data_IF_720237255002
#
_entry.id   IF_720237255002
#
_cell.length_a   1.000
_cell.length_b   1.000
_cell.length_c   1.000
_cell.angle_alpha   90.00
_cell.angle_beta   90.00
_cell.angle_gamma   90.00
#
_symmetry.space_group_name_H-M   'P 1'
#
loop_
_entity.id
_entity.type
_entity.pdbx_description
1 polymer ?
#
# COMPACT_ATOMS: atom_id res chain seq x y z
N UNK A 1 -12.27 -6.25 -4.28
CA UNK A 1 -11.55 -4.65 -4.46
C UNK A 1 -11.06 -4.60 -2.58
N UNK A 2 -9.81 -4.14 -2.92
CA UNK A 2 -9.18 -3.84 -0.99
C UNK A 2 -9.35 -2.57 -1.27
N UNK A 3 -9.82 -2.31 -0.15
CA UNK A 3 -9.52 -0.87 0.31
C UNK A 3 -9.38 -0.13 1.59
N UNK A 4 -8.39 0.66 1.45
CA UNK A 4 -7.71 1.62 2.94
C UNK A 4 -8.41 3.15 2.71
N UNK A 5 -8.99 2.90 4.40
CA UNK A 5 -9.28 4.73 4.24
C UNK A 5 -8.57 5.22 5.68
N UNK A 6 -8.12 6.67 5.23
CA UNK A 6 -7.72 7.44 5.83
C UNK A 6 -8.90 7.41 7.01
N UNK A 7 -8.17 7.17 8.49
CA UNK A 7 -8.78 7.53 9.85
C UNK A 7 -9.03 9.02 10.04
N UNK A 8 -7.85 10.02 9.58
CA UNK A 8 -7.61 11.15 9.64
C UNK A 8 -9.05 11.88 8.61
N UNK A 9 -9.91 12.34 8.95
CA UNK A 9 -11.16 13.10 8.15
C UNK A 9 -11.78 11.95 6.95
N UNK A 10 -12.86 11.33 7.48
CA UNK A 10 -13.93 10.97 7.08
C UNK A 10 -14.29 11.90 5.61
N UNK A 11 -14.56 13.13 6.15
CA UNK A 11 -14.60 14.35 5.23
C UNK A 11 -13.68 13.88 3.87
N UNK A 12 -12.29 13.86 4.25
CA UNK A 12 -11.48 14.06 3.26
C UNK A 12 -11.75 13.06 2.29
N UNK A 13 -12.66 12.03 2.60
CA UNK A 13 -12.63 10.26 1.08
C UNK A 13 -11.01 9.88 0.66
N UNK A 14 -10.40 10.05 1.50
CA UNK A 14 -9.01 10.24 1.17
C UNK A 14 -8.76 8.49 1.30
N UNK A 15 -8.19 7.44 0.22
CA UNK A 15 -8.06 5.77 -0.06
C UNK A 15 -6.98 5.87 -0.82
N UNK A 16 -6.45 4.43 -0.61
CA UNK A 16 -6.04 3.51 -1.51
C UNK A 16 -6.79 2.15 -2.25
N UNK A 17 -7.34 2.08 -3.16
CA UNK A 17 -7.61 0.96 -3.72
C UNK A 17 -6.88 0.28 -4.33
N UNK A 18 -6.72 -1.06 -4.07
CA UNK A 18 -6.24 -2.09 -5.08
C UNK A 18 -6.98 -3.32 -5.89
N UNK A 19 -7.39 -2.90 -7.20
CA UNK A 19 -8.31 -4.09 -7.73
C UNK A 19 -7.38 -4.90 -8.65
N UNK A 20 -7.90 -6.47 -8.61
CA UNK A 20 -7.54 -7.25 -9.44
C UNK A 20 -8.22 -6.86 -11.19
N UNK A 21 -7.73 -6.60 -12.40
CA UNK A 21 -8.22 -6.50 -13.28
C UNK A 21 -8.27 -7.98 -13.94
N UNK A 22 -6.84 -8.30 -14.06
CA UNK A 22 -7.10 -9.61 -14.85
C UNK A 22 -5.36 -10.62 -14.23
N UNK A 23 -5.78 -11.90 -14.34
CA UNK A 23 -4.47 -12.53 -13.53
C UNK A 23 -4.24 -13.56 -14.22
N UNK A 24 -2.82 -14.02 -14.33
CA UNK A 24 -2.95 -15.43 -14.98
C UNK A 24 -1.88 -16.52 -13.97
N UNK A 25 -1.01 -17.26 -14.14
CA UNK A 25 -0.79 -17.99 -13.03
C UNK A 25 0.79 -17.42 -12.33
N UNK A 26 1.42 -16.22 -12.79
CA UNK A 26 2.76 -15.90 -12.55
C UNK A 26 2.46 -14.41 -12.10
N UNK A 27 1.57 -13.45 -13.01
CA UNK A 27 1.43 -12.22 -12.67
C UNK A 27 0.39 -11.63 -12.75
N UNK A 28 -0.23 -10.51 -12.15
CA UNK A 28 -1.69 -10.21 -12.24
C UNK A 28 -1.61 -8.63 -12.63
N UNK A 29 -2.85 -8.29 -13.61
CA UNK A 29 -2.95 -6.87 -14.29
C UNK A 29 -3.11 -6.18 -13.21
N UNK A 30 -2.93 -5.13 -12.56
CA UNK A 30 -3.72 -4.85 -11.67
C UNK A 30 -4.11 -3.48 -11.42
N UNK A 31 -5.31 -2.73 -11.08
CA UNK A 31 -5.44 -1.46 -10.43
C UNK A 31 -4.84 -0.45 -9.33
N UNK A 32 -3.94 0.11 -9.16
CA UNK A 32 -4.40 1.26 -8.09
C UNK A 32 -4.73 2.44 -8.30
N UNK A 33 -5.79 2.77 -7.40
CA UNK A 33 -6.40 4.48 -7.29
C UNK A 33 -5.98 4.73 -6.08
N UNK A 34 -5.58 5.67 -6.31
CA UNK A 34 -5.47 6.87 -5.17
C UNK A 34 -6.53 7.82 -4.95
N UNK A 35 -7.11 8.35 -4.04
CA UNK A 35 -8.27 9.06 -4.04
C UNK A 35 -8.29 10.18 -2.89
N UNK A 36 -8.29 11.52 -2.94
CA UNK A 36 -8.10 12.55 -2.07
C UNK A 36 -9.04 13.19 -2.49
N UNK A 37 -10.52 13.73 -1.58
CA UNK A 37 -10.96 14.14 -2.05
C UNK A 37 -11.93 13.84 -3.25
N UNK A 38 -11.99 15.17 -3.92
CA UNK A 38 -12.83 14.69 -5.08
C UNK A 38 -12.11 14.37 -6.37
N UNK A 39 -10.27 14.38 -5.72
CA UNK A 39 -9.26 13.57 -7.24
C UNK A 39 -9.04 12.38 -7.00
N UNK A 40 -9.01 11.69 -7.95
CA UNK A 40 -8.50 10.76 -8.09
C UNK A 40 -7.25 10.26 -9.06
N UNK A 41 -6.30 9.55 -8.50
CA UNK A 41 -5.60 8.77 -9.37
C UNK A 41 -5.39 7.72 -9.82
N UNK A 42 -5.21 6.69 -10.95
CA UNK A 42 -5.73 5.51 -11.14
C UNK A 42 -4.50 5.19 -12.17
N UNK A 43 -3.62 3.77 -11.65
CA UNK A 43 -2.52 3.30 -12.24
C UNK A 43 -2.45 1.96 -12.80
N UNK A 44 -2.38 1.56 -13.73
CA UNK A 44 -2.36 -0.05 -14.21
C UNK A 44 -0.88 -0.05 -14.51
N UNK A 45 -0.58 -1.39 -13.53
CA UNK A 45 0.70 -2.23 -13.24
C UNK A 45 0.23 -3.80 -13.73
N UNK A 46 1.43 -4.52 -14.46
CA UNK A 46 1.66 -5.49 -14.47
C UNK A 46 2.80 -6.41 -13.16
N UNK A 47 1.76 -6.88 -12.19
CA UNK A 47 2.87 -7.39 -10.70
C UNK A 47 2.78 -8.52 -10.84
N UNK A 48 3.93 -9.19 -9.58
CA UNK A 48 4.12 -10.35 -9.51
C UNK A 48 2.54 -11.02 -8.45
N UNK A 49 2.38 -12.02 -8.42
CA UNK A 49 0.76 -12.54 -7.83
C UNK A 49 1.88 -13.28 -6.49
N UNK A 50 3.02 -13.45 -6.50
CA UNK A 50 3.79 -13.79 -5.16
C UNK A 50 3.77 -12.74 -3.82
N UNK A 51 4.11 -11.32 -4.67
CA UNK A 51 4.13 -10.06 -4.01
C UNK A 51 2.96 -9.58 -3.88
N UNK A 52 1.43 -10.09 -4.07
CA UNK A 52 0.16 -9.63 -3.50
C UNK A 52 0.10 -10.38 -2.35
N UNK A 53 0.27 -11.64 -2.68
CA UNK A 53 -0.10 -12.97 -1.52
C UNK A 53 0.46 -12.80 -0.50
N UNK A 54 1.96 -12.28 -0.42
CA UNK A 54 3.05 -11.98 0.68
C UNK A 54 2.75 -10.76 1.54
N UNK A 55 1.99 -9.77 0.66
CA UNK A 55 1.94 -8.37 1.56
C UNK A 55 1.21 -9.27 2.85
N UNK A 56 0.01 -10.04 3.06
CA UNK A 56 -0.47 -10.01 4.28
C UNK A 56 0.73 -10.78 5.44
N UNK A 57 1.34 -11.90 4.66
CA UNK A 57 2.52 -12.42 5.54
C UNK A 57 3.17 -11.23 6.12
N UNK A 58 3.68 -10.28 5.67
CA UNK A 58 4.79 -9.74 5.68
C UNK A 58 4.16 -8.22 6.94
N UNK A 59 3.01 -8.10 6.69
CA UNK A 59 2.28 -7.14 6.97
C UNK A 59 2.53 -7.76 8.77
N UNK A 60 1.86 -8.81 8.69
CA UNK A 60 1.02 -10.12 10.01
C UNK A 60 2.10 -9.97 10.81
N UNK A 61 3.02 -10.86 10.15
CA UNK A 61 4.69 -11.92 10.97
C UNK A 61 5.81 -10.58 11.21
N UNK A 62 5.76 -9.85 10.23
CA UNK A 62 7.04 -8.50 10.21
C UNK A 62 6.68 -7.42 11.03
N UNK A 63 5.47 -7.01 11.27
CA UNK A 63 5.29 -5.62 11.97
C UNK A 63 6.30 -4.91 12.58
N UNK A 64 6.79 -5.30 13.52
CA UNK A 64 7.88 -4.71 14.26
C UNK A 64 9.19 -4.40 13.30
N UNK A 65 9.36 -5.21 12.42
CA UNK A 65 10.69 -5.29 11.33
C UNK A 65 10.36 -3.91 10.54
N UNK A 66 9.04 -4.16 9.92
CA UNK A 66 8.36 -2.85 9.03
C UNK A 66 9.00 -1.72 9.87
N UNK A 67 8.44 -1.39 11.11
CA UNK A 67 8.43 -0.09 11.44
C UNK A 67 9.99 0.51 11.58
N UNK A 68 10.82 -0.71 11.59
CA UNK A 68 12.68 -0.11 11.67
C UNK A 68 12.69 0.06 10.50
N UNK A 69 12.21 -1.06 8.95
CA UNK A 69 13.19 -1.41 7.96
C UNK A 69 12.51 0.09 7.10
N UNK A 70 12.14 0.93 7.22
CA UNK A 70 11.71 2.45 6.36
C UNK A 70 10.78 1.78 5.26
N UNK A 71 11.38 1.18 4.37
CA UNK A 71 10.87 0.91 3.43
C UNK A 71 10.81 -0.57 2.53
N UNK A 72 9.44 -1.58 2.28
CA UNK A 72 9.54 -2.31 1.54
C UNK A 72 9.69 -2.45 -0.10
N UNK A 73 9.70 -2.81 -0.85
CA UNK A 73 9.77 -2.85 -2.45
C UNK A 73 9.54 -4.41 -2.62
N UNK A 74 7.89 -4.15 -4.02
CA UNK A 74 7.68 -5.08 -4.42
C UNK A 74 9.08 -5.44 -5.45
N UNK A 75 8.99 -6.84 -5.69
CA UNK A 75 10.68 -7.66 -6.15
C UNK A 75 10.82 -7.12 -7.91
N UNK A 76 9.88 -6.89 -8.74
CA UNK A 76 9.92 -6.18 -9.67
C UNK A 76 9.04 -4.86 -9.54
N UNK A 77 9.60 -3.53 -8.73
CA UNK A 77 9.28 -2.81 -8.14
C UNK A 77 8.34 -1.37 -9.10
N UNK A 78 7.15 -2.48 -8.73
CA UNK A 78 5.89 -1.87 -9.39
C UNK A 78 5.08 -0.62 -8.39
N UNK A 79 5.18 -1.41 -7.23
CA UNK A 79 5.10 -0.28 -6.02
C UNK A 79 6.03 -0.56 -5.00
N UNK A 80 6.23 0.33 -3.96
CA UNK A 80 6.56 0.18 -2.42
C UNK A 80 5.77 0.85 -1.29
N UNK A 81 5.98 0.04 -0.19
CA UNK A 81 5.27 1.13 1.34
C UNK A 81 6.03 0.78 2.49
N UNK A 82 6.06 1.33 3.28
CA UNK A 82 6.18 2.06 4.90
C UNK A 82 4.95 2.34 5.55
N UNK A 83 5.49 1.41 6.84
CA UNK A 83 5.10 1.36 8.38
C UNK A 83 5.53 2.39 8.91
N UNK A 84 5.20 3.66 9.33
CA UNK A 84 5.54 4.75 10.40
C UNK A 84 4.69 4.74 11.64
N UNK A 85 5.03 4.23 12.71
CA UNK A 85 4.45 5.29 13.95
C UNK A 85 4.31 6.23 14.32
N UNK A 86 2.78 6.80 14.41
CA UNK A 86 2.59 7.85 14.87
C UNK A 86 2.55 8.45 16.38
N UNK A 87 4.00 9.11 16.27
CA UNK A 87 3.96 9.80 17.75
C UNK A 87 3.09 10.83 18.32
N UNK A 88 2.00 10.91 17.98
CA UNK A 88 0.98 11.81 18.40
C UNK A 88 0.75 11.97 19.11
N UNK A 89 1.06 13.07 20.38
CA UNK A 89 0.38 13.39 21.96
C UNK A 89 -1.02 13.57 21.86
N UNK A 90 -1.68 13.69 20.68
CA UNK A 90 -2.79 14.48 20.53
C UNK A 90 -4.21 13.02 20.42
N UNK A 91 -3.50 11.94 20.22
CA UNK A 91 -4.60 10.61 20.00
C UNK A 91 -4.17 9.40 21.03
N UNK A 92 -4.62 9.30 21.39
CA UNK A 92 -4.63 8.52 22.72
C UNK A 92 -4.70 6.71 22.49
N UNK A 93 -4.84 6.67 20.86
CA UNK A 93 -5.03 5.36 20.21
C UNK A 93 -3.65 5.64 19.11
N UNK A 94 -2.75 4.04 19.15
CA UNK A 94 -1.96 3.97 18.39
C UNK A 94 -2.28 4.00 16.77
N UNK A 95 -1.92 4.99 16.20
CA UNK A 95 -2.39 5.30 14.67
C UNK A 95 -0.81 5.03 13.97
N UNK A 96 -0.73 4.54 12.54
CA UNK A 96 0.22 4.38 12.13
C UNK A 96 -0.02 5.46 10.68
N UNK A 97 1.40 5.24 10.39
CA UNK A 97 1.59 6.39 8.87
C UNK A 97 1.60 4.79 7.81
N UNK A 98 0.63 4.48 6.91
CA UNK A 98 0.77 3.47 5.81
C UNK A 98 0.96 4.78 4.67
N UNK A 99 2.47 4.62 4.52
CA UNK A 99 2.73 5.22 3.10
C UNK A 99 2.90 3.96 2.08
N UNK A 100 1.90 4.92 0.86
CA UNK A 100 2.27 3.76 -0.54
C UNK A 100 2.59 4.08 -1.15
N UNK A 101 3.50 3.92 -2.38
CA UNK A 101 4.07 4.45 -3.41
C UNK A 101 4.06 3.97 -4.94
N UNK A 102 4.28 4.17 -6.03
CA UNK A 102 3.80 3.82 -7.30
C UNK A 102 5.77 4.33 -7.94
N UNK A 103 6.24 3.34 -8.27
CA UNK A 103 7.30 4.19 -9.18
C UNK A 103 7.13 3.86 -10.26
N UNK A 104 7.11 5.31 -10.69
CA UNK A 104 6.51 5.89 -11.86
C UNK A 104 7.64 5.68 -13.27
N UNK A 105 9.09 5.75 -12.89
CA UNK A 105 9.90 5.99 -13.55
C UNK A 105 10.82 4.85 -13.22
N UNK A 106 11.14 4.12 -14.56
CA UNK A 106 12.10 3.58 -15.29
C UNK A 106 13.02 2.23 -14.55
N UNK A 107 12.93 1.25 -15.31
CA UNK A 107 13.83 -0.50 -15.36
C UNK A 107 14.86 -0.09 -15.60
N UNK A 108 15.92 0.81 -14.16
CA UNK A 108 17.22 1.30 -14.38
C UNK A 108 18.03 1.87 -13.12
N UNK A 109 18.43 0.95 -12.41
CA UNK A 109 19.71 1.45 -12.12
C UNK A 109 20.03 2.10 -10.19
N UNK A 110 18.30 2.60 -9.91
CA UNK A 110 18.53 3.44 -8.55
C UNK A 110 17.78 3.51 -8.11
N UNK A 111 17.71 2.33 -7.05
CA UNK A 111 16.58 2.29 -6.11
C UNK A 111 16.63 3.81 -5.30
N UNK A 112 14.97 4.27 -5.12
CA UNK A 112 15.06 6.00 -4.47
C UNK A 112 15.06 6.63 -5.83
N UNK A 113 13.93 7.03 -6.68
CA UNK A 113 13.82 8.08 -7.18
C UNK A 113 12.64 8.55 -6.76
N UNK A 114 13.24 9.73 -5.84
CA UNK A 114 11.87 10.97 -5.26
C UNK A 114 11.10 11.20 -6.05
N UNK A 115 10.71 10.50 -7.14
CA UNK A 115 9.88 11.09 -8.31
C UNK A 115 8.23 9.86 -8.33
N UNK A 116 8.49 9.09 -6.92
CA UNK A 116 6.94 8.74 -7.02
C UNK A 116 5.62 8.99 -6.78
N UNK A 117 4.70 9.07 -7.81
CA UNK A 117 3.39 9.28 -7.00
C UNK A 117 2.80 8.48 -5.87
N UNK A 118 2.52 8.73 -4.93
CA UNK A 118 2.07 8.17 -3.20
C UNK A 118 0.71 8.90 -3.23
N UNK A 119 0.41 8.07 -1.90
CA UNK A 119 -0.50 8.12 -0.74
C UNK A 119 -0.09 8.01 0.30
N UNK A 120 -0.36 8.85 1.86
CA UNK A 120 -0.10 8.80 3.29
C UNK A 120 -1.29 8.46 4.05
N UNK A 121 -1.83 7.50 4.30
CA UNK A 121 -2.70 6.96 5.19
C UNK A 121 -2.86 6.49 6.53
N UNK A 122 -3.41 7.39 7.04
CA UNK A 122 -2.89 7.29 8.61
C UNK A 122 -4.23 6.32 9.27
N UNK A 123 -4.03 5.14 10.02
CA UNK A 123 -4.92 4.32 10.48
C UNK A 123 -4.18 2.69 11.56
N UNK A 124 -5.01 2.36 11.99
CA UNK A 124 -4.87 1.20 13.07
C UNK A 124 -4.37 0.64 12.67
N UNK A 125 -3.17 -0.27 13.25
CA UNK A 125 -2.74 -1.87 12.76
C UNK A 125 -3.59 -2.40 12.29
N UNK A 126 -4.72 -2.96 12.47
CA UNK A 126 -5.68 -3.85 12.25
C UNK A 126 -6.63 -3.87 11.45
N UNK A 127 -6.61 -2.62 10.83
CA UNK A 127 -7.36 -1.71 9.62
C UNK A 127 -6.20 -2.12 8.10
N UNK A 128 -4.69 -1.79 8.71
CA UNK A 128 -3.80 -2.06 7.39
C UNK A 128 -3.80 -3.82 7.70
N UNK A 129 -3.45 -4.70 8.50
CA UNK A 129 -3.93 -6.04 8.60
C UNK A 129 -5.12 -6.64 7.23
N UNK A 130 -6.36 -6.36 7.45
CA UNK A 130 -7.53 -6.38 6.89
C UNK A 130 -7.09 -5.92 5.46
N UNK A 131 -6.74 -4.82 5.09
CA UNK A 131 -6.30 -4.26 3.96
C UNK A 131 -5.89 -5.33 3.17
N UNK A 132 -4.93 -5.86 4.10
CA UNK A 132 -3.79 -6.57 2.85
C UNK A 132 -4.40 -8.13 3.15
N UNK A 133 -5.22 -8.36 3.94
CA UNK A 133 -5.81 -9.65 3.97
C UNK A 133 -7.07 -10.28 2.46
N UNK A 134 -7.61 -8.66 2.28
CA UNK A 134 -8.07 -8.52 1.39
C UNK A 134 -7.26 -8.35 0.01
N UNK A 135 -6.38 -7.52 -0.24
CA UNK A 135 -5.51 -7.94 -1.46
C UNK A 135 -5.04 -9.41 -1.24
N UNK A 136 -4.66 -10.24 -0.23
CA UNK A 136 -4.62 -11.54 -0.38
C UNK A 136 -5.64 -12.55 -1.14
N UNK A 137 -6.67 -12.55 -0.56
CA UNK A 137 -8.00 -13.25 -0.88
C UNK A 137 -8.48 -12.66 -2.70
N UNK A 138 -8.15 -11.77 -2.91
CA UNK A 138 -8.35 -11.45 -4.49
C UNK A 138 -7.13 -12.38 -5.41
N UNK A 139 -6.16 -12.02 -4.96
CA UNK A 139 -5.26 -13.30 -5.92
C UNK A 139 -5.14 -14.45 -5.36
N UNK A 140 -5.72 -15.12 -4.25
CA UNK A 140 -5.77 -16.79 -3.74
C UNK A 140 -6.56 -17.19 -4.55
#
# INVERSE_FOLDING_TARGET
>A
MATLYDRSFDASKTSLEVVNIESDTVSSNILIKFNCGEHHLDFKFLVLRSDLIMLHTLILNNWDELLEAEVWDSTDPSFSFAILANNSDLIDEQIYQFQFWIDAGEYNSHRATRSGIGITIYQDRKSIEQFALQIKKEFD
#
